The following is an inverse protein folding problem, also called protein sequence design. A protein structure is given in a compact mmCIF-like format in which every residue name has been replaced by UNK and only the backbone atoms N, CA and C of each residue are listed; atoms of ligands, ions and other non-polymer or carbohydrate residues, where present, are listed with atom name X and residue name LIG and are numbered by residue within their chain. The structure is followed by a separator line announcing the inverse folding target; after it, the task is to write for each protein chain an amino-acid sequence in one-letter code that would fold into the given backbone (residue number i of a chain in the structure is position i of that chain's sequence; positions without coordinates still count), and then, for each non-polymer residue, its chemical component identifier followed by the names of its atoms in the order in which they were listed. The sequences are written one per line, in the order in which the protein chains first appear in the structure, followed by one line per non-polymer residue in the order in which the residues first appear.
data_IF_617080574516
#
_entry.id   IF_617080574516
#
_cell.length_a   1.000
_cell.length_b   1.000
_cell.length_c   1.000
_cell.angle_alpha   90.00
_cell.angle_beta   90.00
_cell.angle_gamma   90.00
#
_symmetry.space_group_name_H-M   'P 1'
#
loop_
_entity.id
_entity.type
_entity.pdbx_description
1 polymer ?
#
# COMPACT_ATOMS: atom_id res chain seq x y z
N UNK A 1 -7.08 -18.80 7.95
CA UNK A 1 -8.14 -17.71 7.42
C UNK A 1 -9.59 -17.43 8.70
N UNK A 2 -8.47 -16.19 9.31
CA UNK A 2 -10.02 -16.10 10.38
C UNK A 2 -9.10 -14.16 10.31
N UNK A 3 -10.02 -13.66 9.42
CA UNK A 3 -10.19 -12.23 9.11
C UNK A 3 -10.56 -12.07 10.17
N UNK A 4 -10.01 -11.67 10.97
CA UNK A 4 -11.06 -10.28 12.47
C UNK A 4 -11.36 -9.43 11.95
N UNK A 5 -12.34 -9.28 11.60
CA UNK A 5 -13.87 -8.31 10.75
C UNK A 5 -13.14 -7.13 11.99
N UNK A 6 -12.81 -5.95 11.23
CA UNK A 6 -12.81 -4.75 12.41
C UNK A 6 -14.53 -4.51 12.52
N UNK A 7 -14.51 -4.77 13.37
CA UNK A 7 -16.65 -4.49 14.28
C UNK A 7 -16.48 -2.90 14.12
N UNK A 8 -15.98 -2.14 13.84
CA UNK A 8 -16.54 -0.13 13.82
C UNK A 8 -16.14 -0.40 12.65
N UNK A 9 -15.41 -0.50 11.82
CA UNK A 9 -15.42 0.10 10.38
C UNK A 9 -16.43 0.55 9.81
N UNK A 10 -17.84 -0.09 10.09
CA UNK A 10 -19.03 -0.06 9.28
C UNK A 10 -19.99 1.15 9.59
N UNK A 11 -18.95 1.35 11.23
CA UNK A 11 -19.94 2.67 12.34
C UNK A 11 -19.44 3.87 11.82
N UNK A 12 -17.90 4.08 11.58
CA UNK A 12 -17.12 5.05 11.43
C UNK A 12 -18.04 5.76 10.13
N UNK A 13 -18.33 5.47 9.09
CA UNK A 13 -19.11 6.24 8.24
C UNK A 13 -20.03 7.29 9.10
N UNK A 14 -21.23 6.38 9.42
CA UNK A 14 -22.23 7.08 10.17
C UNK A 14 -21.62 8.08 11.36
N UNK A 15 -20.64 7.89 11.97
CA UNK A 15 -19.89 9.05 12.92
C UNK A 15 -19.47 9.99 12.15
N UNK A 16 -18.64 10.19 11.29
CA UNK A 16 -18.55 10.95 10.15
C UNK A 16 -19.44 11.95 9.77
N UNK A 17 -20.74 11.21 9.17
CA UNK A 17 -22.21 11.39 8.95
C UNK A 17 -22.90 12.43 10.20
N UNK A 18 -23.08 11.64 11.26
CA UNK A 18 -23.57 12.45 12.32
C UNK A 18 -23.20 13.90 12.71
N UNK A 19 -21.41 13.73 13.22
CA UNK A 19 -20.20 14.94 13.27
C UNK A 19 -20.49 15.70 12.51
N UNK A 20 -20.70 15.49 10.79
CA UNK A 20 -21.07 16.67 9.41
C UNK A 20 -22.26 17.28 10.06
N UNK A 21 -23.42 16.39 10.28
CA UNK A 21 -24.98 16.77 10.56
C UNK A 21 -25.15 17.66 11.65
N UNK A 22 -24.19 17.35 12.85
CA UNK A 22 -24.24 18.37 13.74
C UNK A 22 -23.49 19.55 13.49
N UNK A 23 -22.50 19.72 12.83
CA UNK A 23 -21.60 20.84 12.36
C UNK A 23 -22.44 21.80 11.74
N UNK A 24 -23.16 20.96 10.88
CA UNK A 24 -24.08 21.77 9.94
C UNK A 24 -25.34 22.32 10.33
N UNK A 25 -25.99 21.51 11.54
CA UNK A 25 -26.89 21.80 12.27
C UNK A 25 -26.40 22.72 13.29
N UNK A 26 -25.54 22.64 13.75
CA UNK A 26 -25.13 23.87 14.76
C UNK A 26 -24.79 25.22 14.00
N UNK A 27 -24.53 24.87 12.50
CA UNK A 27 -23.99 26.18 11.98
C UNK A 27 -24.98 26.92 11.58
N UNK A 28 -26.04 26.28 11.27
CA UNK A 28 -27.50 26.67 10.69
C UNK A 28 -28.01 27.29 12.05
N UNK A 29 -27.90 27.03 13.02
CA UNK A 29 -28.69 27.93 14.66
C UNK A 29 -27.68 28.83 14.71
N UNK A 30 -26.32 29.02 14.36
CA UNK A 30 -25.08 29.99 14.77
C UNK A 30 -25.60 31.01 13.94
N UNK A 31 -25.76 30.80 12.54
CA UNK A 31 -26.14 31.27 11.22
C UNK A 31 -27.20 32.61 11.35
N UNK A 32 -28.32 31.83 11.93
CA UNK A 32 -29.72 32.28 12.13
C UNK A 32 -29.48 33.56 14.07
N UNK A 33 -28.74 32.76 14.96
CA UNK A 33 -28.03 33.50 15.78
C UNK A 33 -27.79 35.38 15.34
N UNK A 34 -26.52 34.87 14.33
CA UNK A 34 -25.76 35.99 13.95
C UNK A 34 -26.45 37.01 12.92
N UNK A 35 -27.28 36.57 12.10
CA UNK A 35 -27.69 36.81 10.82
C UNK A 35 -29.10 37.58 11.31
N UNK A 36 -30.04 37.41 12.21
CA UNK A 36 -31.32 37.85 13.06
C UNK A 36 -30.78 39.29 14.01
N UNK A 37 -30.50 40.82 13.33
CA UNK A 37 -30.43 41.60 14.18
C UNK A 37 -31.21 42.29 15.03
N UNK A 38 -32.47 41.30 15.41
CA UNK A 38 -33.41 41.56 16.45
C UNK A 38 -33.25 41.04 18.03
N UNK A 39 -31.70 40.37 17.94
CA UNK A 39 -32.26 39.03 19.04
C UNK A 39 -31.10 40.24 20.11
N UNK A 40 -30.61 41.19 19.96
CA UNK A 40 -29.65 41.90 20.69
C UNK A 40 -30.12 43.12 21.17
N UNK A 41 -31.16 43.35 20.82
CA UNK A 41 -31.97 44.37 20.99
C UNK A 41 -32.69 44.19 22.33
N UNK A 42 -33.33 43.45 22.88
CA UNK A 42 -33.73 43.19 24.10
C UNK A 42 -32.92 42.11 24.93
N UNK A 43 -32.31 43.03 25.92
CA UNK A 43 -31.71 42.41 26.71
C UNK A 43 -31.41 40.78 27.14
N UNK A 44 -30.29 40.67 26.86
CA UNK A 44 -29.79 39.38 27.81
C UNK A 44 -29.77 39.49 29.50
N UNK A 45 -30.98 38.37 29.99
CA UNK A 45 -31.93 38.60 31.01
C UNK A 45 -33.67 38.76 30.69
N UNK A 46 -33.98 38.17 30.97
CA UNK A 46 -35.46 38.67 31.21
C UNK A 46 -35.68 37.84 32.73
N UNK A 47 -35.48 39.32 33.48
CA UNK A 47 -35.68 39.06 35.08
C UNK A 47 -37.30 38.88 35.36
N UNK A 48 -37.58 37.91 34.97
CA UNK A 48 -38.99 37.86 34.92
C UNK A 48 -39.71 36.48 35.42
N UNK A 49 -39.89 36.11 36.82
CA UNK A 49 -40.09 34.59 36.82
C UNK A 49 -41.57 33.99 36.24
N UNK A 50 -41.38 33.53 35.15
CA UNK A 50 -42.50 32.85 34.62
C UNK A 50 -42.12 31.55 33.93
N UNK A 51 -43.18 30.41 34.09
CA UNK A 51 -42.79 28.99 34.24
C UNK A 51 -41.93 28.91 33.07
N UNK A 52 -42.22 29.13 31.28
CA UNK A 52 -41.43 29.12 29.89
C UNK A 52 -40.16 29.50 30.13
N UNK A 53 -39.50 30.61 30.95
CA UNK A 53 -38.24 30.71 30.98
C UNK A 53 -37.80 29.92 31.53
N UNK A 54 -37.89 29.54 32.22
CA UNK A 54 -37.40 27.93 33.02
C UNK A 54 -37.02 26.80 32.20
N UNK A 55 -37.74 26.33 31.71
CA UNK A 55 -38.09 25.20 30.56
C UNK A 55 -37.09 25.82 29.02
N UNK A 56 -37.31 26.77 29.18
CA UNK A 56 -35.79 27.69 27.61
C UNK A 56 -34.57 27.25 28.52
N UNK A 57 -34.43 27.80 29.63
CA UNK A 57 -33.32 27.26 30.32
C UNK A 57 -32.85 26.04 30.68
N UNK A 58 -33.69 25.05 31.06
CA UNK A 58 -32.93 23.72 30.59
C UNK A 58 -33.13 23.38 29.65
N UNK A 59 -33.51 23.43 28.38
CA UNK A 59 -33.49 22.99 26.52
C UNK A 59 -32.41 23.45 26.63
N UNK A 60 -32.17 24.97 27.26
CA UNK A 60 -30.36 25.48 26.76
C UNK A 60 -29.40 24.64 27.36
N UNK A 61 -29.48 24.14 28.58
CA UNK A 61 -28.48 23.41 29.19
C UNK A 61 -28.30 22.03 28.90
N UNK A 62 -29.33 21.59 28.53
CA UNK A 62 -29.67 19.82 27.81
C UNK A 62 -28.58 20.11 26.42
N UNK A 63 -29.25 21.07 25.81
CA UNK A 63 -28.40 21.46 24.16
C UNK A 63 -26.81 21.17 24.29
N UNK A 64 -26.31 21.34 25.32
CA UNK A 64 -25.24 22.06 25.64
C UNK A 64 -24.86 20.85 25.65
N UNK A 65 -24.75 19.98 27.20
CA UNK A 65 -24.67 18.76 27.01
C UNK A 65 -24.60 17.96 26.52
N UNK A 66 -25.43 17.78 25.58
CA UNK A 66 -26.03 16.82 24.06
C UNK A 66 -24.79 17.40 23.72
N UNK A 67 -24.39 18.65 22.72
CA UNK A 67 -23.03 18.66 22.06
C UNK A 67 -21.62 18.55 22.42
N UNK A 68 -21.96 18.78 24.35
CA UNK A 68 -20.37 18.59 25.06
C UNK A 68 -19.86 17.21 25.10
N UNK A 69 -20.97 16.25 24.84
CA UNK A 69 -21.14 14.67 25.16
C UNK A 69 -20.68 14.51 23.77
N UNK A 70 -21.38 14.89 22.64
CA UNK A 70 -21.03 14.29 20.90
C UNK A 70 -19.64 14.66 21.21
N UNK A 71 -19.15 15.92 21.29
CA UNK A 71 -17.94 16.40 21.13
C UNK A 71 -16.68 15.36 21.65
N UNK A 72 -16.97 15.17 23.12
CA UNK A 72 -16.19 14.12 23.97
C UNK A 72 -15.97 12.74 23.36
N UNK A 73 -17.25 12.42 22.64
CA UNK A 73 -17.42 10.96 22.14
C UNK A 73 -16.44 10.75 20.84
N UNK A 74 -16.61 11.98 19.91
CA UNK A 74 -15.70 12.35 18.67
C UNK A 74 -14.15 12.56 18.96
N UNK A 75 -13.82 13.12 20.12
CA UNK A 75 -12.31 13.18 20.48
C UNK A 75 -12.27 11.95 20.84
N UNK A 76 -12.30 11.19 21.73
CA UNK A 76 -12.51 9.95 21.93
C UNK A 76 -12.26 8.78 20.89
N UNK A 77 -12.74 8.90 19.80
CA UNK A 77 -12.70 8.21 18.79
C UNK A 77 -11.15 8.36 18.28
N UNK A 78 -11.29 9.69 17.79
CA UNK A 78 -10.04 10.66 17.04
C UNK A 78 -8.60 10.49 17.25
N UNK A 79 -8.86 10.44 18.50
CA UNK A 79 -7.76 10.27 19.53
C UNK A 79 -7.35 8.98 20.47
N UNK A 80 -8.43 7.43 19.79
CA UNK A 80 -8.20 6.62 20.67
C UNK A 80 -6.42 6.21 20.06
N UNK A 81 -5.64 5.57 20.81
CA UNK A 81 -4.84 4.84 19.92
C UNK A 81 -4.53 3.74 19.21
N UNK A 82 -3.94 4.52 17.93
CA UNK A 82 -3.97 3.44 16.99
C UNK A 82 -3.63 1.85 17.43
N UNK A 83 -4.59 1.01 17.14
CA UNK A 83 -4.49 -0.27 17.46
C UNK A 83 -2.89 -0.94 17.43
N UNK A 84 -2.50 -1.23 18.47
CA UNK A 84 -0.48 -2.00 18.23
C UNK A 84 -0.71 -2.88 17.64
N UNK A 85 -0.07 -3.12 16.41
CA UNK A 85 0.12 -4.37 15.57
C UNK A 85 -0.26 -5.27 16.24
N UNK A 86 -0.95 -6.58 15.71
CA UNK A 86 -0.62 -7.62 16.80
C UNK A 86 0.85 -8.26 16.44
N UNK A 87 1.10 -9.62 17.66
CA UNK A 87 2.70 -9.99 17.94
C UNK A 87 2.78 -10.53 16.44
N UNK A 88 1.67 -10.99 15.81
CA UNK A 88 1.85 -12.07 14.45
C UNK A 88 2.18 -11.23 13.35
N UNK A 89 1.41 -10.03 13.39
CA UNK A 89 2.07 -8.99 11.94
C UNK A 89 3.51 -8.20 12.37
N UNK A 90 3.86 -8.38 13.28
CA UNK A 90 5.20 -7.95 13.59
C UNK A 90 5.88 -8.97 13.13
N UNK A 91 5.82 -10.49 13.54
CA UNK A 91 6.78 -10.88 13.39
C UNK A 91 6.79 -11.61 11.37
N UNK A 92 5.78 -11.36 11.48
CA UNK A 92 5.62 -11.74 9.71
C UNK A 92 5.82 -10.96 8.63
N UNK A 93 6.15 -9.59 9.39
CA UNK A 93 7.01 -8.31 8.69
C UNK A 93 8.58 -8.53 8.67
N UNK A 94 8.82 -9.30 10.13
CA UNK A 94 9.90 -9.61 10.91
C UNK A 94 10.54 -10.60 9.52
N UNK A 95 9.96 -11.29 9.44
CA UNK A 95 10.48 -13.00 8.10
C UNK A 95 10.19 -12.79 7.00
N UNK A 96 9.36 -11.67 6.66
CA UNK A 96 9.20 -10.97 5.42
C UNK A 96 10.35 -10.30 4.53
N UNK A 97 10.79 -9.65 5.80
CA UNK A 97 11.71 -8.87 5.47
C UNK A 97 13.02 -9.60 5.81
N UNK A 98 13.49 -10.12 6.46
CA UNK A 98 14.57 -10.86 6.33
C UNK A 98 14.93 -12.00 5.17
N UNK A 99 13.47 -12.73 4.74
CA UNK A 99 13.60 -13.40 3.53
C UNK A 99 14.07 -12.40 2.69
N UNK A 100 13.21 -11.68 2.03
CA UNK A 100 13.95 -10.46 1.15
C UNK A 100 15.20 -9.70 1.01
N UNK A 101 15.94 -9.81 2.44
CA UNK A 101 17.55 -9.53 2.33
C UNK A 101 18.34 -10.81 2.04
N UNK A 102 17.63 -11.97 2.36
CA UNK A 102 18.63 -13.17 1.73
C UNK A 102 18.05 -13.53 0.22
N UNK A 103 17.19 -13.27 -0.43
CA UNK A 103 16.74 -13.03 -2.14
C UNK A 103 17.58 -12.44 -2.49
N UNK A 104 17.76 -11.30 -1.75
CA UNK A 104 18.93 -10.00 -2.60
C UNK A 104 20.18 -10.48 -2.00
N UNK A 105 20.46 -10.88 -1.70
CA UNK A 105 22.10 -11.80 -1.45
C UNK A 105 21.93 -13.25 -2.33
N UNK A 106 21.38 -13.51 -2.53
CA UNK A 106 21.07 -14.83 -4.08
C UNK A 106 21.28 -13.61 -4.99
N UNK A 107 20.61 -13.00 -5.69
CA UNK A 107 20.36 -12.34 -6.68
C UNK A 107 22.15 -11.61 -6.90
N UNK A 108 22.31 -10.41 -5.62
CA UNK A 108 23.77 -10.08 -5.88
C UNK A 108 24.83 -10.64 -6.20
N UNK A 109 24.53 -12.08 -6.28
CA UNK A 109 25.77 -12.56 -6.94
C UNK A 109 25.90 -12.94 -8.19
N UNK A 110 24.50 -12.82 -9.01
CA UNK A 110 24.51 -13.06 -9.98
C UNK A 110 24.74 -11.79 -10.50
N UNK A 111 24.70 -10.37 -10.33
CA UNK A 111 25.16 -9.25 -10.66
C UNK A 111 26.40 -9.11 -11.57
N UNK A 112 26.27 -8.88 -12.66
CA UNK A 112 27.58 -8.12 -13.67
C UNK A 112 27.10 -8.79 -15.19
N UNK A 113 27.97 -8.43 -16.00
CA UNK A 113 28.02 -9.21 -17.74
C UNK A 113 28.36 -10.59 -17.95
N UNK A 114 27.83 -11.42 -18.26
CA UNK A 114 27.92 -12.75 -18.17
C UNK A 114 27.34 -13.16 -20.04
N UNK A 115 28.64 -14.08 -19.94
CA UNK A 115 28.99 -14.38 -21.66
C UNK A 115 28.41 -16.07 -21.88
N UNK A 116 27.81 -16.16 -23.10
CA UNK A 116 27.42 -17.54 -23.39
C UNK A 116 28.55 -18.18 -23.85
N UNK A 117 28.87 -19.28 -23.29
CA UNK A 117 29.63 -19.99 -23.65
C UNK A 117 30.32 -20.89 -24.81
N UNK A 118 28.89 -20.74 -25.90
CA UNK A 118 29.13 -21.18 -27.12
C UNK A 118 29.56 -19.82 -28.04
N UNK A 119 28.52 -18.52 -27.68
CA UNK A 119 28.42 -17.59 -28.95
C UNK A 119 29.23 -17.03 -28.37
N UNK A 120 30.77 -16.48 -28.82
CA UNK A 120 31.91 -15.46 -28.80
C UNK A 120 31.62 -14.11 -28.89
N UNK A 121 30.13 -13.84 -28.60
CA UNK A 121 29.74 -12.40 -29.05
C UNK A 121 28.17 -11.71 -28.46
N UNK A 122 27.73 -12.96 -27.61
CA UNK A 122 26.57 -12.49 -27.61
C UNK A 122 26.28 -12.56 -25.93
N UNK A 123 25.98 -11.35 -24.77
CA UNK A 123 26.23 -11.51 -23.95
C UNK A 123 24.91 -10.68 -23.27
N UNK A 124 24.47 -10.86 -21.58
CA UNK A 124 23.60 -10.40 -21.10
C UNK A 124 24.08 -10.16 -19.64
N UNK A 125 23.22 -9.01 -19.35
CA UNK A 125 24.02 -8.36 -17.94
C UNK A 125 22.70 -8.58 -17.07
N UNK A 126 22.82 -8.75 -15.72
CA UNK A 126 21.62 -8.74 -14.64
C UNK A 126 22.70 -7.36 -13.66
N UNK A 127 21.70 -6.47 -13.39
CA UNK A 127 21.74 -5.46 -12.76
C UNK A 127 20.45 -5.46 -11.83
N UNK A 128 20.07 -4.05 -10.85
CA UNK A 128 19.49 -4.14 -9.97
C UNK A 128 19.09 -2.83 -10.37
N UNK A 129 17.82 -2.09 -10.43
CA UNK A 129 17.46 -0.79 -11.14
C UNK A 129 15.94 -0.95 -10.01
N UNK A 130 15.77 0.46 -9.49
CA UNK A 130 14.35 0.97 -9.01
C UNK A 130 13.90 -0.43 -7.96
N UNK A 131 14.90 -0.98 -7.19
CA UNK A 131 14.92 -1.90 -6.48
C UNK A 131 14.46 -3.21 -6.68
N UNK A 132 14.42 -3.30 -8.05
CA UNK A 132 14.30 -4.64 -8.88
C UNK A 132 15.40 -5.55 -9.90
N UNK A 133 15.37 -6.55 -9.63
CA UNK A 133 16.21 -7.26 -10.32
C UNK A 133 16.24 -7.25 -11.91
N UNK A 134 16.77 -7.15 -13.03
CA UNK A 134 17.21 -6.94 -14.29
C UNK A 134 17.98 -7.78 -15.03
N UNK A 135 17.30 -8.48 -15.74
CA UNK A 135 17.93 -9.19 -16.97
C UNK A 135 18.03 -8.48 -18.48
N UNK A 136 19.42 -8.04 -19.04
CA UNK A 136 19.06 -7.36 -20.13
C UNK A 136 19.65 -8.40 -21.53
N UNK A 137 19.77 -8.76 -22.48
CA UNK A 137 20.33 -9.08 -23.71
C UNK A 137 19.77 -8.26 -24.51
N UNK A 138 21.07 -7.99 -25.13
CA UNK A 138 21.00 -7.44 -26.26
C UNK A 138 21.97 -8.02 -27.91
N UNK A 139 21.27 -8.32 -28.75
CA UNK A 139 21.94 -8.87 -29.94
C UNK A 139 21.57 -8.79 -31.32
N UNK A 140 22.45 -8.25 -32.34
CA UNK A 140 22.03 -7.94 -33.81
C UNK A 140 21.23 -6.57 -33.77
N UNK A 141 20.94 -6.06 -32.64
CA UNK A 141 19.87 -4.81 -32.71
C UNK A 141 18.61 -5.38 -31.99
N UNK A 142 18.53 -6.62 -31.59
CA UNK A 142 17.07 -7.08 -30.90
C UNK A 142 17.20 -6.87 -29.30
N UNK A 143 16.58 -6.75 -28.15
CA UNK A 143 16.64 -6.29 -26.93
C UNK A 143 15.78 -7.45 -25.93
N UNK A 144 15.99 -8.21 -25.17
CA UNK A 144 15.03 -8.93 -24.27
C UNK A 144 15.27 -8.45 -23.30
N UNK A 145 14.51 -8.10 -22.83
CA UNK A 145 14.67 -7.68 -20.88
C UNK A 145 13.40 -8.95 -20.07
N UNK A 146 13.48 -8.88 -19.11
CA UNK A 146 13.01 -9.79 -17.67
C UNK A 146 13.43 -9.11 -16.47
N UNK A 147 11.92 -9.26 -15.34
CA UNK A 147 12.20 -8.72 -14.23
C UNK A 147 12.77 -10.19 -13.78
N UNK A 148 13.60 -10.40 -12.34
CA UNK A 148 13.90 -11.74 -12.46
C UNK A 148 13.70 -11.62 -10.99
N UNK A 149 13.06 -12.82 -10.10
CA UNK A 149 12.75 -12.94 -8.83
C UNK A 149 13.06 -14.48 -8.37
N UNK A 150 13.35 -14.92 -6.96
CA UNK A 150 14.24 -15.59 -6.52
C UNK A 150 12.69 -16.94 -6.70
N UNK A 151 12.65 -18.15 -7.38
CA UNK A 151 11.76 -19.24 -7.19
C UNK A 151 12.84 -19.90 -6.71
N UNK A 152 12.50 -20.64 -5.50
CA UNK A 152 13.89 -21.15 -4.74
C UNK A 152 15.27 -21.02 -4.93
N UNK A 153 16.20 -22.06 -5.55
CA UNK A 153 17.33 -21.79 -5.70
C UNK A 153 17.56 -21.32 -7.05
N UNK A 154 16.50 -20.73 -8.26
CA UNK A 154 16.56 -19.96 -8.91
C UNK A 154 16.56 -18.88 -9.49
N UNK A 155 16.80 -17.13 -9.85
CA UNK A 155 16.23 -16.36 -10.42
C UNK A 155 15.44 -16.99 -11.69
N UNK A 156 14.60 -16.36 -11.66
CA UNK A 156 13.67 -16.93 -12.55
C UNK A 156 12.94 -15.41 -13.04
N UNK A 157 12.41 -15.47 -14.24
CA UNK A 157 11.56 -13.97 -15.19
C UNK A 157 11.62 -14.30 -16.29
N UNK A 158 10.04 -13.76 -16.65
CA UNK A 158 9.65 -13.67 -18.32
C UNK A 158 10.44 -12.78 -18.86
N UNK A 159 11.21 -13.38 -20.05
CA UNK A 159 11.33 -12.73 -20.94
C UNK A 159 10.39 -11.86 -22.15
N UNK A 160 10.58 -10.57 -22.19
CA UNK A 160 9.72 -9.67 -22.98
C UNK A 160 10.94 -8.45 -23.57
N UNK A 161 10.19 -8.83 -25.14
CA UNK A 161 11.11 -8.22 -26.32
C UNK A 161 10.70 -6.63 -26.40
N UNK A 162 11.15 -5.96 -27.37
CA UNK A 162 11.15 -4.76 -27.09
C UNK A 162 9.64 -4.23 -27.63
N UNK A 163 8.79 -4.71 -28.41
CA UNK A 163 7.67 -4.89 -28.47
C UNK A 163 6.55 -5.20 -27.20
N UNK A 164 7.28 -5.38 -25.96
CA UNK A 164 6.58 -5.87 -25.15
C UNK A 164 6.04 -7.39 -25.14
N UNK A 165 6.34 -7.91 -25.59
CA UNK A 165 5.50 -9.25 -25.95
C UNK A 165 6.35 -10.84 -25.26
N UNK A 166 6.04 -11.82 -24.28
CA UNK A 166 6.59 -12.27 -23.74
C UNK A 166 7.24 -13.32 -25.31
N UNK A 167 8.13 -13.69 -24.60
CA UNK A 167 8.93 -14.48 -25.91
C UNK A 167 9.40 -15.93 -25.33
N UNK A 168 9.64 -15.76 -23.89
CA UNK A 168 9.90 -17.05 -22.86
C UNK A 168 9.82 -17.19 -21.95
N UNK A 169 10.60 -17.77 -20.85
CA UNK A 169 11.32 -17.67 -19.28
C UNK A 169 12.45 -17.82 -19.72
N UNK A 170 12.93 -17.11 -18.68
CA UNK A 170 14.54 -17.66 -18.32
C UNK A 170 14.69 -17.65 -16.84
N UNK A 171 15.60 -18.99 -16.27
CA UNK A 171 16.22 -18.74 -15.06
C UNK A 171 17.56 -18.88 -15.36
N UNK A 172 18.14 -18.42 -13.70
CA UNK A 172 19.13 -17.89 -13.93
C UNK A 172 19.83 -18.65 -12.65
N UNK A 173 21.30 -19.30 -12.09
CA UNK A 173 21.60 -20.15 -10.89
C UNK A 173 23.00 -19.73 -10.90
N UNK A 174 23.77 -19.24 -10.07
CA UNK A 174 25.46 -19.71 -9.78
C UNK A 174 26.12 -20.35 -9.74
N UNK A 175 26.45 -20.64 -10.86
CA UNK A 175 27.64 -21.76 -11.30
C UNK A 175 28.59 -22.00 -10.31
N UNK A 176 29.43 -23.26 -10.50
CA UNK A 176 30.92 -23.19 -9.87
C UNK A 176 31.45 -22.51 -10.62
N UNK A 177 32.32 -21.83 -9.55
CA UNK A 177 33.15 -20.78 -9.89
C UNK A 177 32.59 -19.56 -10.31
N UNK A 178 33.30 -19.08 -11.37
CA UNK A 178 33.02 -17.46 -11.64
C UNK A 178 31.74 -17.69 -13.40
N UNK A 179 30.91 -18.30 -13.30
CA UNK A 179 30.25 -18.73 -14.23
C UNK A 179 28.74 -18.89 -13.15
N UNK A 180 27.63 -18.25 -14.42
CA UNK A 180 26.47 -18.54 -14.57
C UNK A 180 25.82 -19.67 -15.56
N UNK A 181 24.80 -20.73 -14.72
CA UNK A 181 23.78 -20.98 -15.21
C UNK A 181 22.76 -20.48 -15.88
N UNK A 182 22.27 -20.52 -16.99
CA UNK A 182 21.44 -19.77 -17.69
C UNK A 182 20.49 -21.03 -18.73
N UNK A 183 19.35 -21.24 -18.42
CA UNK A 183 18.38 -21.57 -19.08
C UNK A 183 17.12 -21.18 -19.06
N UNK A 184 16.71 -21.13 -20.88
CA UNK A 184 15.95 -20.74 -21.49
C UNK A 184 14.42 -21.72 -21.63
N UNK A 185 13.65 -21.44 -21.37
CA UNK A 185 12.21 -21.89 -21.91
C UNK A 185 11.28 -20.89 -23.33
N UNK A 186 11.43 -20.87 -24.10
CA UNK A 186 10.58 -20.37 -25.29
C UNK A 186 9.38 -20.37 -25.02
N UNK A 187 8.74 -19.56 -25.27
CA UNK A 187 6.39 -19.21 -25.08
C UNK A 187 6.28 -20.50 -26.35
N UNK A 188 5.40 -21.64 -25.03
CA UNK A 188 4.70 -22.55 -25.87
C UNK A 188 5.48 -23.93 -25.73
N UNK A 189 6.93 -23.92 -25.42
CA UNK A 189 7.92 -25.18 -24.58
C UNK A 189 7.80 -25.44 -23.82
N UNK A 190 7.68 -27.10 -23.19
CA UNK A 190 7.60 -27.52 -21.76
C UNK A 190 8.85 -27.17 -21.83
N UNK A 191 9.94 -27.58 -22.05
CA UNK A 191 11.36 -27.97 -21.62
C UNK A 191 12.42 -26.88 -21.72
N UNK A 192 13.35 -26.95 -20.94
CA UNK A 192 13.99 -25.63 -21.04
C UNK A 192 15.51 -26.35 -21.80
N UNK A 193 15.95 -25.25 -22.26
CA UNK A 193 17.15 -25.04 -23.28
C UNK A 193 18.05 -25.98 -22.63
N UNK A 194 19.28 -26.11 -22.81
CA UNK A 194 20.50 -26.24 -22.75
C UNK A 194 21.21 -25.15 -21.71
N UNK A 195 22.13 -25.69 -20.49
CA UNK A 195 22.72 -24.59 -20.18
C UNK A 195 23.31 -23.53 -20.49
N UNK A 196 23.95 -22.12 -20.71
CA UNK A 196 24.21 -21.21 -20.94
C UNK A 196 23.85 -21.31 -22.70
N UNK A 197 22.73 -21.70 -23.53
CA UNK A 197 21.96 -21.56 -24.69
C UNK A 197 21.82 -20.09 -24.73
N UNK A 198 22.08 -19.68 -25.85
CA UNK A 198 21.79 -17.97 -25.99
C UNK A 198 20.47 -18.33 -26.25
N UNK A 199 19.68 -17.08 -26.41
CA UNK A 199 18.00 -17.24 -26.31
C UNK A 199 18.14 -17.12 -28.26
N UNK A 200 17.51 -17.64 -28.85
CA UNK A 200 17.14 -17.58 -30.64
C UNK A 200 16.28 -17.07 -30.79
N UNK A 201 16.70 -16.08 -31.38
CA UNK A 201 16.19 -15.20 -32.34
C UNK A 201 15.42 -15.40 -33.37
#
# INVERSE_FOLDING_TARGET
MTEKADTLEPYRQYVYFAAFGLILGAGNDLFWLVFQPSFFSKGFLPSGSTDESQISRLLLILGLAAVGGGLYYVASVVLAPAELPSVEAVLSNEEDSVQEVEDDRVLYRLQGTWYYGQNLGQSYTISKRDGSWRFEEEFAGRRCTSTLRLVGDWAEGQLIDQKGQSTGTIRLQRGEGNSVLSYVRELGSSNWSNPNEAIGW
#
